data_IF_096707763146
#
_entry.id   IF_096707763146
#
_cell.length_a   1.000
_cell.length_b   1.000
_cell.length_c   1.000
_cell.angle_alpha   90.00
_cell.angle_beta   90.00
_cell.angle_gamma   90.00
#
_symmetry.space_group_name_H-M   'P 1'
#
loop_
_entity.id
_entity.type
_entity.pdbx_description
1 polymer ?
#
# COMPACT_ATOMS: atom_id res chain seq x y z
N UNK A 1 11.33 -9.34 -0.80
CA UNK A 1 9.93 -10.64 -1.69
C UNK A 1 10.10 -10.04 -2.83
N UNK A 2 11.02 -9.89 -3.44
CA UNK A 2 11.30 -9.90 -5.15
C UNK A 2 10.71 -8.27 -5.26
N UNK A 3 9.10 -7.85 -5.95
CA UNK A 3 8.95 -6.83 -6.35
C UNK A 3 7.97 -6.30 -5.08
N UNK A 4 7.58 -6.63 -4.18
CA UNK A 4 7.00 -6.64 -2.93
C UNK A 4 7.35 -4.84 -2.21
N UNK A 5 8.41 -4.45 -2.49
CA UNK A 5 9.17 -3.94 -2.32
C UNK A 5 8.31 -2.54 -3.18
N UNK A 6 7.98 -2.53 -3.79
CA UNK A 6 7.85 -1.25 -4.79
C UNK A 6 6.96 -0.77 -3.99
N UNK A 7 5.84 -1.02 -2.81
CA UNK A 7 5.26 0.50 -2.43
C UNK A 7 6.08 1.13 -1.48
N UNK A 8 7.30 1.20 -0.93
CA UNK A 8 8.52 1.43 -0.53
C UNK A 8 9.51 2.19 -1.57
N UNK A 9 9.54 1.48 -2.68
CA UNK A 9 10.57 2.46 -3.24
C UNK A 9 9.45 3.92 -4.38
N UNK A 10 8.21 3.50 -4.17
CA UNK A 10 6.94 4.80 -4.44
C UNK A 10 6.94 5.93 -3.58
N UNK A 11 6.93 5.25 -2.35
CA UNK A 11 6.72 6.27 -1.29
C UNK A 11 8.59 7.24 -1.39
N UNK A 12 9.45 6.77 -1.27
CA UNK A 12 10.65 7.35 -1.40
C UNK A 12 10.78 8.63 -2.44
N UNK A 13 9.94 8.01 -3.21
CA UNK A 13 10.13 8.96 -4.86
C UNK A 13 9.40 10.18 -4.83
N UNK A 14 7.88 9.85 -4.01
CA UNK A 14 6.98 10.94 -3.54
C UNK A 14 7.45 11.48 -2.79
N UNK A 15 8.30 11.40 -1.72
CA UNK A 15 8.49 11.99 -0.69
C UNK A 15 9.75 13.08 -1.39
N UNK A 16 10.21 13.35 -2.29
CA UNK A 16 11.21 13.64 -2.61
C UNK A 16 10.27 15.18 -4.02
N UNK A 17 8.75 14.57 -3.96
CA UNK A 17 8.00 15.44 -5.16
C UNK A 17 6.68 16.30 -4.52
N UNK A 18 6.52 15.58 -3.12
CA UNK A 18 5.05 16.12 -2.77
C UNK A 18 4.96 16.68 -1.87
N UNK A 19 5.29 17.84 -1.74
CA UNK A 19 5.13 19.06 -0.27
C UNK A 19 4.21 18.99 0.30
N UNK A 20 3.02 18.78 0.22
CA UNK A 20 1.91 18.85 0.84
C UNK A 20 1.53 17.63 1.79
N UNK A 21 1.96 16.56 1.32
CA UNK A 21 1.52 15.10 2.04
C UNK A 21 2.82 14.60 2.66
N UNK A 22 2.16 13.77 3.61
CA UNK A 22 3.24 13.43 4.46
C UNK A 22 3.03 11.95 4.21
N UNK A 23 4.58 11.20 3.48
CA UNK A 23 4.91 10.19 3.21
C UNK A 23 5.31 9.15 4.00
N UNK A 24 4.34 8.50 4.60
CA UNK A 24 5.17 7.45 6.04
C UNK A 24 5.29 6.27 4.91
N UNK A 25 6.35 5.66 5.26
CA UNK A 25 7.03 3.89 5.20
C UNK A 25 6.73 3.53 6.09
N UNK A 26 6.07 2.12 5.67
CA UNK A 26 5.45 1.07 7.01
C UNK A 26 5.93 -0.19 6.25
N UNK A 27 6.69 -0.90 6.78
CA UNK A 27 7.54 -1.96 6.06
C UNK A 27 6.65 -3.19 7.31
N UNK A 28 5.24 -3.06 7.94
CA UNK A 28 4.71 -3.86 8.99
C UNK A 28 3.22 -3.97 8.47
N UNK A 29 2.67 -4.98 9.58
CA UNK A 29 0.90 -5.43 9.61
C UNK A 29 0.50 -3.71 9.22
N UNK A 30 -0.58 -3.38 8.61
CA UNK A 30 -1.15 -1.85 8.18
C UNK A 30 -2.18 -1.67 9.78
N UNK A 31 -2.56 -2.11 10.13
CA UNK A 31 -3.19 -2.53 11.54
C UNK A 31 -2.89 -1.52 12.70
N UNK A 32 -1.09 -1.47 12.35
CA UNK A 32 -0.85 -0.73 13.64
C UNK A 32 -0.39 0.40 13.25
N UNK A 33 -0.79 1.50 11.95
CA UNK A 33 -0.97 2.52 11.51
C UNK A 33 -2.10 2.94 12.56
N UNK A 34 -3.04 2.16 12.40
CA UNK A 34 -4.26 3.21 13.28
C UNK A 34 -4.52 4.41 13.57
N UNK A 35 -3.73 4.64 14.47
CA UNK A 35 -3.51 5.87 15.74
C UNK A 35 -2.78 6.55 14.73
N UNK A 36 -1.92 6.97 13.73
CA UNK A 36 -1.33 7.72 13.23
C UNK A 36 -2.29 8.05 11.43
N UNK A 37 -3.17 7.05 11.12
CA UNK A 37 -3.88 7.54 9.80
C UNK A 37 -5.08 8.04 10.30
N UNK A 38 -5.49 7.92 11.33
CA UNK A 38 -6.77 8.72 12.05
C UNK A 38 -6.29 9.98 12.15
N UNK A 39 -5.22 10.64 12.38
CA UNK A 39 -5.05 12.13 12.12
C UNK A 39 -5.36 13.10 10.90
N UNK A 40 -5.82 12.11 9.79
CA UNK A 40 -5.29 12.94 8.68
C UNK A 40 -6.89 12.85 8.04
N UNK A 41 -7.10 13.74 7.22
CA UNK A 41 -8.95 13.60 6.37
C UNK A 41 -8.69 12.48 5.32
N UNK A 42 -7.34 12.39 4.82
CA UNK A 42 -7.24 11.35 3.27
C UNK A 42 -6.45 10.57 3.53
N UNK A 43 -6.36 9.21 3.09
CA UNK A 43 -5.29 8.49 3.28
C UNK A 43 -4.93 7.75 2.36
N UNK A 44 -3.73 7.54 1.51
CA UNK A 44 -3.49 6.72 0.50
C UNK A 44 -2.56 5.19 0.50
N UNK A 45 -2.96 4.13 0.34
CA UNK A 45 -1.84 3.28 0.91
C UNK A 45 -1.25 2.49 -0.69
N UNK A 46 -0.16 2.57 -0.73
CA UNK A 46 0.68 1.95 -1.76
C UNK A 46 1.12 0.66 -1.65
N UNK A 47 0.97 -0.27 -2.42
CA UNK A 47 1.21 -1.54 -2.07
C UNK A 47 1.00 -2.47 -3.54
N UNK A 48 2.04 -3.31 -3.22
CA UNK A 48 1.94 -4.25 -4.63
C UNK A 48 0.93 -5.55 -4.85
N UNK A 49 0.39 -6.37 -5.83
CA UNK A 49 -0.57 -6.65 -5.80
C UNK A 49 0.15 -7.93 -7.31
N UNK A 50 -0.50 -8.96 -6.98
CA UNK A 50 0.10 -10.22 -8.07
C UNK A 50 -0.70 -9.88 -9.44
N UNK A 51 -0.30 -9.34 -10.45
CA UNK A 51 -0.95 -9.53 -11.91
C UNK A 51 0.09 -10.04 -13.28
N UNK A 52 -0.36 -10.39 -13.85
CA UNK A 52 -0.22 -10.84 -15.35
C UNK A 52 0.96 -9.66 -15.72
N UNK A 53 0.33 -8.45 -15.76
CA UNK A 53 1.28 -7.13 -16.30
C UNK A 53 1.92 -6.46 -15.19
N UNK A 54 3.22 -6.52 -14.94
CA UNK A 54 3.83 -5.41 -14.13
C UNK A 54 3.71 -4.53 -14.21
N UNK A 55 3.72 -3.07 -13.33
CA UNK A 55 4.18 -1.93 -13.19
C UNK A 55 2.43 -1.38 -13.80
N UNK A 56 1.12 -2.42 -13.75
CA UNK A 56 -0.03 -1.82 -14.08
C UNK A 56 -0.41 -1.41 -12.51
N UNK A 57 -1.23 0.03 -12.50
CA UNK A 57 -1.68 0.65 -11.80
C UNK A 57 -3.03 0.50 -11.72
N UNK A 58 -3.56 0.31 -10.57
CA UNK A 58 -5.21 0.32 -10.15
C UNK A 58 -5.69 0.95 -8.81
N UNK A 59 -6.79 1.34 -8.72
CA UNK A 59 -7.17 1.70 -7.19
C UNK A 59 -7.78 0.31 -6.70
N UNK A 60 -7.51 -0.03 -5.87
CA UNK A 60 -7.99 -1.20 -5.83
C UNK A 60 -9.42 -1.22 -4.60
N UNK A 61 -10.45 -1.93 -4.74
CA UNK A 61 -11.45 -1.64 -3.80
C UNK A 61 -11.02 -2.86 -2.98
N UNK A 62 -11.04 -2.49 -1.43
CA UNK A 62 -10.66 -2.87 0.02
C UNK A 62 -11.30 -4.19 0.18
N UNK A 63 -13.01 -4.12 -0.23
CA UNK A 63 -14.07 -5.19 -0.31
C UNK A 63 -14.29 -6.40 -1.62
N UNK A 64 -12.76 -6.29 -2.14
CA UNK A 64 -12.48 -7.27 -3.30
C UNK A 64 -11.35 -7.89 -2.40
N UNK A 65 -11.33 -9.48 -2.59
CA UNK A 65 -10.41 -10.14 -2.40
C UNK A 65 -9.31 -10.63 -3.20
N UNK A 66 -8.67 -9.51 -3.38
CA UNK A 66 -7.28 -9.79 -4.06
C UNK A 66 -6.39 -10.52 -3.40
N UNK A 67 -5.71 -11.97 -4.16
CA UNK A 67 -4.60 -12.08 -3.89
C UNK A 67 -3.40 -10.99 -3.01
N UNK A 68 -3.65 -10.21 -2.85
CA UNK A 68 -2.66 -9.58 -2.30
C UNK A 68 -1.95 -10.14 -1.25
N UNK A 69 -0.39 -9.53 -1.41
CA UNK A 69 0.65 -10.07 -0.23
C UNK A 69 0.09 -10.19 1.08
N UNK A 70 0.77 -11.00 1.54
CA UNK A 70 0.62 -11.52 3.56
C UNK A 70 0.17 -10.29 3.93
N UNK A 71 0.91 -8.90 3.76
CA UNK A 71 1.20 -7.54 4.18
C UNK A 71 -0.55 -6.82 4.14
N UNK A 72 -1.33 -7.62 3.59
CA UNK A 72 -2.92 -7.06 3.40
C UNK A 72 -3.42 -7.60 4.19
N UNK A 73 -3.30 -8.45 4.80
CA UNK A 73 -3.80 -8.90 6.84
C UNK A 73 -4.22 -7.70 7.19
N UNK A 74 -5.01 -7.41 7.53
CA UNK A 74 -5.47 -6.39 8.28
C UNK A 74 -6.23 -4.67 7.86
N UNK A 75 -5.58 -4.58 6.08
CA UNK A 75 -5.70 -3.56 5.77
C UNK A 75 -7.15 -3.13 5.82
N UNK A 76 -8.10 -3.94 5.21
CA UNK A 76 -9.56 -3.95 5.13
C UNK A 76 -10.42 -3.62 6.92
N UNK A 77 -9.86 -4.15 7.78
CA UNK A 77 -10.11 -3.84 8.83
C UNK A 77 -9.87 -2.41 9.10
N UNK A 78 -7.96 -2.02 9.17
CA UNK A 78 -7.80 -0.79 9.23
C UNK A 78 -8.97 0.29 8.49
N UNK A 79 -9.06 -0.40 6.91
CA UNK A 79 -10.05 0.52 6.52
C UNK A 79 -11.37 1.22 7.05
N UNK A 80 -11.90 -0.08 7.66
CA UNK A 80 -13.03 0.24 8.30
C UNK A 80 -13.34 0.74 9.34
N UNK A 81 -12.12 1.08 10.27
CA UNK A 81 -11.99 1.49 11.46
C UNK A 81 -11.98 2.71 11.41
N UNK A 82 -11.22 3.02 9.98
CA UNK A 82 -10.67 4.63 9.80
C UNK A 82 -12.07 5.19 9.22
N UNK A 83 -12.54 5.05 8.46
CA UNK A 83 -13.50 5.31 7.77
C UNK A 83 -14.55 5.56 8.68
N UNK A 84 -14.85 4.99 9.33
CA UNK A 84 -15.93 5.09 10.71
C UNK A 84 -15.20 6.03 11.19
N UNK A 85 -14.50 6.90 11.38
CA UNK A 85 -14.07 7.76 11.99
C UNK A 85 -13.78 9.99 11.04
N UNK A 86 -13.93 9.34 9.96
CA UNK A 86 -14.55 10.56 8.58
C UNK A 86 -13.17 10.34 7.60
N UNK A 87 -12.33 9.31 7.99
CA UNK A 87 -11.30 9.57 7.24
C UNK A 87 -11.54 8.88 5.90
N UNK A 88 -11.03 9.10 4.43
CA UNK A 88 -11.16 8.86 3.35
C UNK A 88 -9.97 7.84 3.12
N UNK A 89 -10.65 6.79 2.46
CA UNK A 89 -9.10 5.80 2.32
C UNK A 89 -9.20 5.25 0.45
N UNK A 90 -7.73 5.41 0.33
CA UNK A 90 -7.47 4.69 -0.94
C UNK A 90 -6.45 3.50 -0.89
N UNK A 91 -6.73 2.72 -1.98
CA UNK A 91 -5.71 2.12 -2.06
C UNK A 91 -5.19 1.70 -3.75
N UNK A 92 -4.17 2.26 -3.85
CA UNK A 92 -3.57 1.89 -5.11
C UNK A 92 -2.47 1.14 -4.96
N UNK A 93 -2.88 -0.07 -5.78
CA UNK A 93 -2.06 -1.36 -6.37
C UNK A 93 -0.63 -0.92 -7.27
N UNK A 94 0.09 -1.68 -7.29
CA UNK A 94 1.08 -1.74 -8.32
C UNK A 94 1.50 -3.10 -8.64
N UNK A 95 0.90 -3.52 -9.54
CA UNK A 95 0.93 -5.35 -10.20
C UNK A 95 2.47 -5.58 -10.36
N UNK A 96 2.46 -6.54 -10.17
CA UNK A 96 3.95 -7.40 -9.82
C UNK A 96 3.72 -8.54 -10.42
N UNK A 97 4.48 -9.59 -11.26
CA UNK A 97 5.15 -10.89 -11.19
C UNK A 97 5.93 -12.01 -10.16
N UNK A 98 6.64 -11.20 -9.51
CA UNK A 98 7.47 -12.09 -8.45
C UNK A 98 7.45 -11.15 -6.80
N UNK A 99 6.86 -12.23 -6.22
CA UNK A 99 6.60 -11.82 -4.64
C UNK A 99 8.16 -12.88 -4.04
N UNK A 100 8.49 -13.26 -4.44
CA UNK A 100 9.17 -14.38 -3.74
C UNK A 100 10.61 -14.26 -2.77
N UNK A 101 10.39 -15.15 -1.76
CA UNK A 101 11.56 -14.57 -0.53
C UNK A 101 12.51 -15.03 -0.74
N UNK A 102 13.60 -13.98 -0.85
CA UNK A 102 15.12 -13.89 -1.34
C UNK A 102 15.84 -13.47 -2.72
N UNK A 103 14.47 -12.62 -3.48
CA UNK A 103 14.74 -12.11 -4.41
C UNK A 103 14.96 -10.46 -4.01
N UNK A 104 15.93 -10.26 -4.96
CA UNK A 104 15.88 -8.16 -4.90
C UNK A 104 14.69 -7.29 -5.71
N UNK A 105 14.46 -6.77 -4.81
CA UNK A 105 13.42 -5.33 -5.79
C UNK A 105 13.61 -4.89 -6.80
N UNK A 106 13.46 -5.74 -7.96
CA UNK A 106 13.50 -5.00 -9.77
C UNK A 106 13.72 -3.97 -9.61
N UNK A 107 14.40 -2.97 -10.40
CA UNK A 107 14.32 -1.54 -10.45
C UNK A 107 13.71 -1.01 -11.74
N UNK A 108 12.21 -1.26 -11.48
CA UNK A 108 11.23 -0.45 -13.12
C UNK A 108 11.76 0.42 -13.34
#
# INVERSE_FOLDING_TARGET
MGDDCIGLSASRKLRDELEEVDVIEWPFFPISLINIVAEYDEVFIIDSFESDKAGEVRILNPSENYSISTHYSGVPTLIRVVSSLGVKFHVIGIGVRNVSMGEECQKS
#
